data_IF_832172152444
#
_entry.id   IF_832172152444
#
_cell.length_a   1.000
_cell.length_b   1.000
_cell.length_c   1.000
_cell.angle_alpha   90.00
_cell.angle_beta   90.00
_cell.angle_gamma   90.00
#
_symmetry.space_group_name_H-M   'P 1'
#
loop_
_entity.id
_entity.type
_entity.pdbx_description
1 polymer ?
#
# COMPACT_ATOMS: atom_id res chain seq x y z
N UNK A 1 -53.63 3.01 -32.71
CA UNK A 1 -53.05 1.79 -33.81
C UNK A 1 -51.64 1.86 -33.41
N UNK A 2 -51.18 0.77 -32.25
CA UNK A 2 -49.48 1.17 -32.28
C UNK A 2 -48.51 -0.43 -32.74
N UNK A 3 -48.54 -0.13 -33.72
CA UNK A 3 -47.46 -2.09 -34.11
C UNK A 3 -46.39 -1.71 -34.46
N UNK A 4 -45.81 -0.57 -34.61
CA UNK A 4 -44.42 -0.12 -34.74
C UNK A 4 -43.47 0.02 -34.00
N UNK A 5 -43.96 0.11 -32.64
CA UNK A 5 -42.94 0.12 -31.45
C UNK A 5 -42.16 -1.16 -30.62
N UNK A 6 -42.39 -2.11 -30.87
CA UNK A 6 -42.18 -3.45 -30.53
C UNK A 6 -41.06 -4.06 -31.32
N UNK A 7 -40.67 -3.50 -32.51
CA UNK A 7 -39.42 -3.90 -33.36
C UNK A 7 -37.91 -3.44 -33.08
N UNK A 8 -38.24 -2.56 -32.42
CA UNK A 8 -36.58 -1.63 -32.29
C UNK A 8 -36.39 -2.16 -30.76
N UNK A 9 -36.85 -2.34 -29.83
CA UNK A 9 -36.31 -2.92 -28.34
C UNK A 9 -35.48 -4.54 -28.34
N UNK A 10 -36.25 -5.13 -30.00
CA UNK A 10 -35.37 -6.40 -29.84
C UNK A 10 -34.17 -6.37 -30.74
N UNK A 11 -33.96 -5.17 -31.23
CA UNK A 11 -32.66 -5.38 -31.78
C UNK A 11 -31.45 -5.02 -31.17
N UNK A 12 -31.82 -3.84 -30.32
CA UNK A 12 -30.90 -2.91 -29.46
C UNK A 12 -30.18 -3.75 -28.29
N UNK A 13 -31.49 -4.88 -27.74
CA UNK A 13 -30.80 -6.01 -26.94
C UNK A 13 -29.97 -6.91 -27.20
N UNK A 14 -30.23 -7.49 -28.61
CA UNK A 14 -28.82 -7.94 -29.05
C UNK A 14 -27.61 -7.92 -29.65
N UNK A 15 -27.96 -6.95 -29.58
CA UNK A 15 -26.16 -5.54 -30.53
C UNK A 15 -25.26 -5.72 -28.72
N UNK A 16 -26.22 -5.57 -27.56
CA UNK A 16 -25.70 -5.21 -26.36
C UNK A 16 -25.27 -6.24 -25.81
N UNK A 17 -25.68 -7.93 -26.35
CA UNK A 17 -24.88 -8.75 -25.77
C UNK A 17 -23.84 -9.60 -26.56
N UNK A 18 -23.86 -9.09 -27.97
CA UNK A 18 -22.74 -9.31 -28.44
C UNK A 18 -21.64 -8.19 -28.35
N UNK A 19 -21.51 -6.98 -28.15
CA UNK A 19 -20.60 -6.19 -27.31
C UNK A 19 -19.62 -6.25 -26.30
N UNK A 20 -20.64 -6.96 -25.55
CA UNK A 20 -19.57 -8.08 -24.08
C UNK A 20 -18.74 -9.09 -24.37
N UNK A 21 -19.09 -9.84 -25.84
CA UNK A 21 -18.22 -11.22 -25.96
C UNK A 21 -16.72 -10.15 -26.65
N UNK A 22 -16.43 -9.17 -27.54
CA UNK A 22 -15.55 -8.57 -28.22
C UNK A 22 -14.65 -8.26 -26.77
N UNK A 23 -15.31 -7.49 -25.70
CA UNK A 23 -13.83 -6.87 -24.46
C UNK A 23 -13.52 -7.75 -23.92
N UNK A 24 -14.22 -8.88 -23.92
CA UNK A 24 -13.42 -9.96 -23.12
C UNK A 24 -11.92 -10.74 -24.19
N UNK A 25 -11.86 -10.33 -25.31
CA UNK A 25 -11.36 -10.85 -26.12
C UNK A 25 -9.91 -9.79 -26.86
N UNK A 26 -9.46 -8.91 -25.59
CA UNK A 26 -8.20 -7.83 -26.04
C UNK A 26 -7.01 -8.70 -25.66
N UNK A 27 -6.81 -9.06 -26.57
CA UNK A 27 -5.37 -9.99 -26.53
C UNK A 27 -4.23 -9.33 -25.88
N UNK A 28 -3.76 -8.12 -25.77
CA UNK A 28 -2.82 -7.17 -25.89
C UNK A 28 -2.80 -6.63 -24.14
N UNK A 29 -3.18 -7.73 -22.84
CA UNK A 29 -2.44 -7.48 -22.01
C UNK A 29 -0.92 -7.86 -22.00
N UNK A 30 -0.22 -6.93 -22.27
CA UNK A 30 1.09 -7.20 -22.52
C UNK A 30 1.64 -7.05 -20.71
N UNK A 31 2.19 -8.24 -20.84
CA UNK A 31 2.72 -8.89 -19.31
C UNK A 31 3.59 -7.46 -19.19
N UNK A 32 3.81 -6.73 -18.06
CA UNK A 32 5.00 -5.50 -17.93
C UNK A 32 5.65 -6.57 -17.07
N UNK A 33 7.10 -6.28 -17.42
CA UNK A 33 8.28 -7.05 -17.06
C UNK A 33 7.88 -7.24 -15.61
N UNK A 34 8.69 -8.26 -14.86
CA UNK A 34 8.52 -8.73 -13.42
C UNK A 34 9.62 -7.19 -12.78
N UNK A 35 8.82 -6.39 -12.24
CA UNK A 35 9.49 -5.02 -11.97
C UNK A 35 9.56 -5.79 -10.12
N UNK A 36 10.20 -5.96 -9.35
CA UNK A 36 10.19 -5.80 -7.57
C UNK A 36 8.59 -4.73 -7.33
N UNK A 37 7.61 -5.12 -6.73
CA UNK A 37 6.79 -4.76 -6.31
C UNK A 37 7.21 -4.55 -4.86
N UNK A 38 6.81 -3.24 -4.11
CA UNK A 38 6.73 -3.21 -2.68
C UNK A 38 6.24 -3.98 -1.98
N UNK A 39 5.98 -4.95 -1.01
CA UNK A 39 6.11 -5.73 -0.37
C UNK A 39 4.77 -5.11 0.29
N UNK A 40 3.20 -5.63 0.58
CA UNK A 40 1.91 -4.30 0.69
C UNK A 40 1.89 -4.83 2.35
N UNK A 41 2.27 -6.18 2.87
CA UNK A 41 2.00 -5.97 4.20
C UNK A 41 2.94 -5.04 4.94
N UNK A 42 3.80 -5.24 4.57
CA UNK A 42 4.68 -3.79 5.13
C UNK A 42 4.29 -2.55 4.73
N UNK A 43 4.00 -1.94 4.00
CA UNK A 43 3.53 -0.84 3.73
C UNK A 43 2.16 -0.69 4.44
N UNK A 44 1.29 -1.59 4.82
CA UNK A 44 0.15 -1.07 5.74
C UNK A 44 0.60 -1.05 7.28
N UNK A 45 1.85 -1.61 7.39
CA UNK A 45 1.97 -1.49 9.27
C UNK A 45 3.33 -0.65 9.41
N UNK A 46 3.84 -0.03 9.04
CA UNK A 46 5.36 0.48 8.23
C UNK A 46 4.52 2.52 7.71
N UNK A 47 5.20 3.28 8.48
CA UNK A 47 5.22 4.94 7.68
C UNK A 47 6.36 5.44 7.13
N UNK A 48 7.14 5.17 6.15
CA UNK A 48 8.23 5.90 5.74
C UNK A 48 7.87 7.44 6.05
N UNK A 49 8.88 8.46 6.68
CA UNK A 49 8.88 9.48 6.46
C UNK A 49 9.72 10.09 5.46
N UNK A 50 9.27 11.86 5.21
CA UNK A 50 10.47 12.14 4.08
C UNK A 50 11.67 12.48 4.40
N UNK A 51 12.16 12.28 5.28
CA UNK A 51 13.54 12.11 5.40
C UNK A 51 14.23 10.43 5.25
N UNK A 52 13.49 9.51 5.03
CA UNK A 52 13.46 8.13 4.75
C UNK A 52 13.70 7.03 6.00
N UNK A 53 13.64 7.83 7.89
CA UNK A 53 13.25 7.00 8.52
C UNK A 53 11.70 6.24 8.65
N UNK A 54 12.05 5.19 9.30
CA UNK A 54 10.84 4.33 9.02
C UNK A 54 10.37 4.41 10.66
N UNK A 55 8.74 4.32 10.79
CA UNK A 55 8.36 4.64 11.60
C UNK A 55 7.38 3.54 11.91
N UNK A 56 7.23 2.66 13.38
CA UNK A 56 6.39 1.92 13.11
C UNK A 56 5.47 1.92 14.93
N UNK A 57 4.34 1.13 15.05
CA UNK A 57 3.66 1.14 16.38
C UNK A 57 4.36 0.16 17.13
N UNK A 58 4.26 0.36 18.45
CA UNK A 58 5.01 -0.72 19.80
C UNK A 58 4.01 -2.18 19.86
N UNK A 59 4.79 -3.05 19.32
CA UNK A 59 3.07 -4.65 19.46
C UNK A 59 3.45 -4.86 20.94
N UNK A 60 2.26 -5.77 21.19
CA UNK A 60 2.09 -5.14 23.00
C UNK A 60 0.96 -4.72 23.18
N UNK A 61 0.27 -3.38 23.06
CA UNK A 61 -0.10 -1.93 23.32
C UNK A 61 -1.51 -2.36 23.54
N UNK A 62 -2.02 -2.86 22.51
CA UNK A 62 -3.54 -3.27 22.49
C UNK A 62 -4.47 -3.81 23.99
N UNK A 63 -3.75 -5.39 23.93
CA UNK A 63 -4.76 -6.20 25.16
C UNK A 63 -3.30 -6.54 25.77
N UNK A 64 -4.51 -7.43 27.16
CA UNK A 64 -3.83 -7.58 28.15
C UNK A 64 -2.97 -6.16 28.90
N UNK A 65 -3.71 -5.27 29.37
CA UNK A 65 -3.25 -3.46 29.90
C UNK A 65 -3.16 -3.96 31.67
N UNK A 66 -3.87 -4.64 32.18
CA UNK A 66 -4.19 -4.98 33.76
C UNK A 66 -2.76 -5.12 34.41
N UNK A 67 -2.13 -6.24 33.38
CA UNK A 67 -1.20 -6.99 34.41
C UNK A 67 0.27 -5.68 33.71
N UNK A 68 0.33 -4.78 33.04
CA UNK A 68 1.01 -3.71 32.72
C UNK A 68 1.25 -2.77 33.43
N UNK A 69 2.54 -2.24 33.95
CA UNK A 69 2.61 -0.89 35.18
C UNK A 69 2.29 -0.25 33.95
N UNK A 70 2.25 0.92 34.66
CA UNK A 70 1.46 2.73 34.13
C UNK A 70 2.83 2.91 32.93
N UNK A 71 3.69 3.14 33.62
CA UNK A 71 5.25 3.86 33.16
C UNK A 71 5.72 2.43 31.72
N UNK A 72 5.06 1.70 31.44
CA UNK A 72 5.25 0.38 29.96
C UNK A 72 4.29 1.08 29.17
N UNK A 73 2.51 1.40 29.74
CA UNK A 73 1.71 1.91 29.01
C UNK A 73 2.48 2.76 28.30
N UNK A 74 2.62 4.05 29.44
CA UNK A 74 3.03 5.23 28.74
C UNK A 74 4.19 4.79 27.61
N UNK A 75 5.16 4.26 27.68
CA UNK A 75 5.97 4.00 27.00
C UNK A 75 5.78 3.48 25.28
N UNK A 76 4.16 2.52 25.11
CA UNK A 76 3.78 2.20 23.66
C UNK A 76 3.36 3.97 23.21
N UNK A 77 2.84 4.85 24.07
CA UNK A 77 2.60 5.95 23.11
C UNK A 77 3.68 7.14 22.14
N UNK A 78 4.75 6.62 22.73
CA UNK A 78 6.16 7.22 22.27
C UNK A 78 6.48 6.34 20.87
N UNK A 79 6.86 7.67 19.63
CA UNK A 79 7.13 6.78 18.58
C UNK A 79 8.19 6.36 18.37
N UNK A 80 8.24 5.01 17.65
CA UNK A 80 9.51 3.79 17.77
C UNK A 80 9.97 4.31 16.13
N UNK A 81 11.42 4.35 16.38
CA UNK A 81 11.68 4.09 14.87
C UNK A 81 12.96 2.45 14.44
N UNK A 82 13.17 2.09 13.47
CA UNK A 82 13.81 1.01 13.28
C UNK A 82 15.39 1.20 13.41
N UNK A 83 15.60 0.05 14.01
CA UNK A 83 17.48 0.00 14.18
C UNK A 83 18.08 -0.24 12.49
N UNK A 84 19.28 -0.48 12.68
CA UNK A 84 20.26 -0.36 10.96
C UNK A 84 20.02 -1.64 10.45
N UNK A 85 19.87 -2.47 11.73
CA UNK A 85 19.81 -4.25 11.39
C UNK A 85 18.64 -4.32 10.09
N UNK A 86 17.75 -4.13 10.75
CA UNK A 86 16.35 -4.10 10.31
C UNK A 86 16.38 -3.54 9.12
N UNK A 87 16.91 -2.47 8.77
CA UNK A 87 16.32 -1.30 7.55
C UNK A 87 17.47 -1.99 6.76
N UNK A 88 18.03 -3.20 6.98
CA UNK A 88 18.83 -3.72 5.48
C UNK A 88 17.77 -4.72 4.92
N UNK A 89 17.07 -5.77 5.66
CA UNK A 89 16.10 -6.17 5.35
C UNK A 89 14.50 -5.49 4.64
N UNK A 90 14.35 -4.40 5.37
CA UNK A 90 13.29 -3.42 4.92
C UNK A 90 13.79 -2.57 3.28
N UNK A 91 14.95 -2.09 3.32
CA UNK A 91 15.50 -1.48 1.91
C UNK A 91 15.21 -2.81 1.06
N UNK A 92 15.77 -3.79 1.30
CA UNK A 92 16.10 -4.67 -0.07
C UNK A 92 14.14 -5.29 -0.18
N UNK A 93 13.05 -5.18 0.67
CA UNK A 93 12.33 -5.60 0.48
C UNK A 93 10.52 -4.81 0.22
N UNK A 94 11.32 -3.49 -0.04
CA UNK A 94 10.67 -2.51 -0.44
C UNK A 94 11.21 -1.92 -1.51
N UNK A 95 12.56 -2.03 -1.91
CA UNK A 95 13.37 -1.84 -3.29
C UNK A 95 13.45 0.12 -3.24
N UNK A 96 13.39 0.02 -1.33
CA UNK A 96 13.97 1.58 -1.98
C UNK A 96 15.10 1.99 -0.70
N UNK A 97 15.56 3.17 -0.27
CA UNK A 97 16.52 3.19 0.04
C UNK A 97 16.42 4.17 1.39
N UNK A 98 16.77 3.32 2.75
CA UNK A 98 15.79 3.71 4.10
C UNK A 98 17.14 4.41 5.10
N UNK A 99 16.52 5.47 5.63
CA UNK A 99 17.99 6.23 6.62
C UNK A 99 17.66 5.60 7.80
N UNK A 100 18.49 4.88 9.37
CA UNK A 100 18.44 5.29 10.36
C UNK A 100 18.00 6.06 10.89
N UNK A 101 17.05 6.20 12.31
CA UNK A 101 16.38 7.57 13.17
C UNK A 101 18.03 7.71 13.69
N UNK A 102 19.23 7.43 13.82
CA UNK A 102 20.16 8.33 14.73
C UNK A 102 20.89 8.95 13.45
N UNK A 103 21.26 8.97 12.53
CA UNK A 103 21.67 9.46 11.68
C UNK A 103 20.72 11.16 11.04
N UNK A 104 21.15 12.30 11.10
CA UNK A 104 20.75 13.46 10.98
C UNK A 104 20.49 13.76 8.95
N UNK A 105 19.11 14.18 8.48
CA UNK A 105 19.58 14.61 7.18
C UNK A 105 20.55 15.07 7.07
N UNK A 106 21.48 14.98 5.91
CA UNK A 106 22.52 16.03 5.71
C UNK A 106 22.00 17.35 5.99
N UNK A 107 22.41 18.48 6.61
CA UNK A 107 22.18 19.70 6.78
C UNK A 107 23.15 20.12 5.58
N UNK A 108 22.36 20.17 4.29
CA UNK A 108 22.38 21.38 3.69
C UNK A 108 22.36 22.45 4.89
N UNK A 109 23.76 23.09 5.04
CA UNK A 109 23.72 24.82 5.46
C UNK A 109 23.83 25.35 4.38
N UNK A 110 22.71 26.17 4.12
CA UNK A 110 22.63 27.43 3.40
C UNK A 110 23.06 28.12 4.48
N UNK A 111 24.37 28.69 4.71
CA UNK A 111 24.99 30.11 5.35
C UNK A 111 24.64 31.03 4.29
#
# INVERSE_FOLDING_TARGET
>A
MPILKVFSCFYDFWLDQTADFVRLADPQRKRRAHMQKGHKGLLKRIKVTGTGKVRFHSPNSRHLKSNKKGTTVQSYRKSRYLGATDLIALSKMLGRSLRTAKRPAATGGKD
#
